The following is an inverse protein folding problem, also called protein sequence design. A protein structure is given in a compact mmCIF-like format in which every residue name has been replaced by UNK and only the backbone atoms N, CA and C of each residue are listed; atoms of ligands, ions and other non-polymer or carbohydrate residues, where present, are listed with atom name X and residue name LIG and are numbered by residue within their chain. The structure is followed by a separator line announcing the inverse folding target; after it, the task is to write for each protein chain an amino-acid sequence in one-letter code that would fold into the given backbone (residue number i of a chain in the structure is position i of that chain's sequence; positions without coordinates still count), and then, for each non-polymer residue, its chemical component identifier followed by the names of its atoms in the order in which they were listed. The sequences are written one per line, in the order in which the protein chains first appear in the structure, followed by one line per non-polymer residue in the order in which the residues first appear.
data_IF_875132426560
#
_entry.id   IF_875132426560
#
_cell.length_a   1.000
_cell.length_b   1.000
_cell.length_c   1.000
_cell.angle_alpha   90.00
_cell.angle_beta   90.00
_cell.angle_gamma   90.00
#
_symmetry.space_group_name_H-M   'P 1'
#
loop_
_entity.id
_entity.type
_entity.pdbx_description
1 polymer ?
#
# COMPACT_ATOMS: atom_id res chain seq x y z
N UNK A 1 7.79 -1.30 8.90
CA UNK A 1 8.43 -0.46 7.99
C UNK A 1 8.97 0.90 8.45
N UNK A 2 10.13 1.07 8.44
CA UNK A 2 11.14 2.79 8.66
C UNK A 2 11.40 3.18 6.80
N UNK A 3 11.04 4.20 6.95
CA UNK A 3 11.28 4.89 5.82
C UNK A 3 12.55 5.17 5.10
N UNK A 4 12.75 4.11 4.21
CA UNK A 4 14.19 3.99 3.78
C UNK A 4 14.61 4.92 2.73
N UNK A 5 13.53 5.81 1.70
CA UNK A 5 13.74 6.69 0.91
C UNK A 5 14.02 8.20 1.04
N UNK A 6 14.48 8.87 0.39
CA UNK A 6 14.17 10.35 -0.11
C UNK A 6 13.32 10.96 -0.60
N UNK A 7 12.23 10.17 -0.95
CA UNK A 7 10.92 10.40 -1.66
C UNK A 7 10.11 11.47 -0.78
N UNK A 8 9.08 12.15 -1.86
CA UNK A 8 8.31 12.73 -1.18
C UNK A 8 6.78 11.48 -0.88
N UNK A 9 6.88 10.84 -0.87
CA UNK A 9 6.02 9.59 -0.70
C UNK A 9 6.22 8.69 0.24
N UNK A 10 4.83 8.80 1.52
CA UNK A 10 4.95 9.24 2.75
C UNK A 10 4.98 7.22 2.74
N UNK A 11 5.70 7.06 4.07
CA UNK A 11 5.62 5.14 4.91
C UNK A 11 4.28 5.44 6.17
N UNK A 12 3.62 4.58 5.68
CA UNK A 12 2.33 4.86 6.94
C UNK A 12 2.15 3.07 7.28
N UNK A 13 1.68 3.06 8.52
CA UNK A 13 1.20 1.97 9.23
C UNK A 13 -0.33 1.50 8.86
N UNK A 14 -0.31 0.06 8.11
CA UNK A 14 -1.13 -0.70 7.64
C UNK A 14 -1.79 -1.54 8.26
N UNK A 15 -3.36 -1.42 8.61
CA UNK A 15 -4.47 -2.43 9.45
C UNK A 15 -4.79 -3.44 7.89
N UNK A 16 -4.46 -4.74 7.80
CA UNK A 16 -4.96 -5.70 7.10
C UNK A 16 -6.11 -6.27 7.27
N UNK A 17 -7.33 -5.80 7.10
CA UNK A 17 -9.27 -6.81 7.47
C UNK A 17 -9.11 -7.93 6.63
N UNK A 18 -9.91 -8.77 7.10
CA UNK A 18 -10.19 -9.94 5.85
C UNK A 18 -11.62 -9.56 4.64
N UNK A 19 -12.40 -8.38 5.27
CA UNK A 19 -13.56 -8.22 4.47
C UNK A 19 -13.86 -6.32 4.21
N UNK A 20 -13.89 -5.79 2.57
CA UNK A 20 -13.77 -4.58 2.21
C UNK A 20 -14.42 -3.56 3.56
N UNK A 21 -13.76 -2.78 3.45
CA UNK A 21 -14.40 -1.55 4.79
C UNK A 21 -15.00 -0.41 3.63
N UNK A 22 -16.36 -0.30 4.28
CA UNK A 22 -17.18 0.44 3.42
C UNK A 22 -18.07 1.41 4.12
N UNK A 23 -18.22 1.61 5.26
CA UNK A 23 -18.58 3.15 6.47
C UNK A 23 -18.07 4.07 7.19
N UNK A 24 -16.47 4.22 6.02
CA UNK A 24 -15.94 5.42 6.08
C UNK A 24 -14.60 5.02 6.85
N UNK A 25 -13.92 4.03 7.82
CA UNK A 25 -13.27 3.42 8.22
C UNK A 25 -13.06 4.36 9.44
N UNK A 26 -13.99 4.94 9.98
CA UNK A 26 -13.62 5.61 11.31
C UNK A 26 -12.87 5.00 12.53
N UNK A 27 -12.81 3.79 12.64
CA UNK A 27 -11.98 2.92 13.74
C UNK A 27 -10.50 2.87 13.34
N UNK A 28 -10.23 3.07 12.11
CA UNK A 28 -8.68 3.33 11.23
C UNK A 28 -8.43 4.14 11.64
N UNK A 29 -6.91 4.17 11.98
CA UNK A 29 -5.93 5.23 12.26
C UNK A 29 -5.20 6.00 11.08
N UNK A 30 -4.62 4.81 9.93
CA UNK A 30 -4.30 4.80 8.84
C UNK A 30 -4.86 4.38 7.80
N UNK A 31 -4.15 3.49 6.96
CA UNK A 31 -4.33 2.53 5.99
C UNK A 31 -5.11 1.32 6.09
N UNK A 32 -5.79 1.04 5.11
CA UNK A 32 -6.32 -0.25 5.18
C UNK A 32 -6.24 -1.20 4.11
N UNK A 33 -5.51 -2.41 4.19
CA UNK A 33 -5.70 -3.33 3.03
C UNK A 33 -6.07 -4.83 3.61
N UNK A 34 -6.13 -5.58 2.42
CA UNK A 34 -6.54 -6.64 2.26
C UNK A 34 -5.51 -7.63 2.11
N UNK A 35 -4.10 -7.59 2.18
CA UNK A 35 -3.24 -8.81 1.68
C UNK A 35 -1.98 -8.54 2.90
N UNK A 36 -1.62 -7.41 3.49
CA UNK A 36 -0.42 -7.05 3.95
C UNK A 36 0.08 -8.18 4.85
N UNK A 37 -0.61 -8.60 5.94
CA UNK A 37 -0.37 -9.22 6.80
C UNK A 37 -0.10 -10.71 6.53
N UNK A 38 -0.64 -10.91 5.59
CA UNK A 38 -0.54 -12.29 4.69
C UNK A 38 0.79 -12.63 4.11
N UNK A 39 0.81 -11.56 3.12
CA UNK A 39 2.13 -10.97 2.93
C UNK A 39 3.85 -11.17 3.84
N UNK A 40 3.80 -10.67 4.93
CA UNK A 40 4.32 -10.36 6.19
C UNK A 40 4.36 -11.86 6.98
N UNK A 41 3.68 -12.36 6.99
CA UNK A 41 3.57 -13.89 7.49
C UNK A 41 4.80 -14.75 6.91
N UNK A 42 4.61 -15.19 5.68
CA UNK A 42 4.87 -15.67 4.50
C UNK A 42 6.65 -15.11 4.53
N UNK A 43 6.77 -14.01 4.14
CA UNK A 43 8.38 -13.61 4.26
C UNK A 43 8.99 -13.85 5.60
N UNK A 44 8.29 -13.64 6.37
CA UNK A 44 8.53 -13.87 7.94
C UNK A 44 9.10 -15.07 8.21
N UNK A 45 8.42 -16.28 7.71
CA UNK A 45 8.51 -17.54 7.92
C UNK A 45 9.92 -18.09 7.24
N UNK A 46 10.41 -16.91 6.44
CA UNK A 46 11.54 -17.43 5.89
C UNK A 46 12.70 -16.52 6.49
N UNK A 47 12.66 -15.83 7.76
CA UNK A 47 13.31 -15.34 7.92
C UNK A 47 13.87 -13.67 7.17
N UNK A 48 13.08 -13.13 6.28
CA UNK A 48 13.63 -12.00 5.26
C UNK A 48 12.67 -11.38 5.28
N UNK A 49 12.13 -10.64 6.49
CA UNK A 49 11.41 -9.69 6.82
C UNK A 49 11.99 -8.43 6.48
N UNK A 50 13.06 -8.39 6.97
CA UNK A 50 13.95 -6.79 6.81
C UNK A 50 14.10 -6.88 5.44
N UNK A 51 13.94 -7.50 4.63
CA UNK A 51 14.30 -7.47 3.02
C UNK A 51 12.90 -7.20 2.38
N UNK A 52 11.58 -7.27 2.42
CA UNK A 52 10.25 -6.55 2.22
C UNK A 52 10.31 -5.19 2.82
N UNK A 53 9.31 -4.89 0.99
CA UNK A 53 9.10 -3.60 0.69
C UNK A 53 7.66 -3.22 0.06
N UNK A 54 6.78 -2.56 1.06
CA UNK A 54 5.34 -3.05 0.58
C UNK A 54 4.87 -1.68 -0.25
N UNK A 55 4.38 -1.64 -1.53
CA UNK A 55 4.01 -0.34 -2.19
C UNK A 55 2.97 -0.44 -2.20
N UNK A 56 1.87 0.52 -1.18
CA UNK A 56 0.45 0.70 -1.90
C UNK A 56 -0.10 1.81 -2.58
N UNK A 57 -1.13 2.32 -3.28
CA UNK A 57 -1.49 3.04 -3.73
C UNK A 57 -3.09 3.53 -3.27
N UNK A 58 -3.36 4.49 -2.84
CA UNK A 58 -4.50 4.93 -2.30
C UNK A 58 -5.54 4.26 -3.04
N UNK A 59 -6.54 3.72 -2.91
CA UNK A 59 -7.80 3.29 -4.40
C UNK A 59 -8.86 4.10 -3.96
N UNK A 60 -9.07 4.97 -2.62
CA UNK A 60 -10.16 4.91 -2.19
C UNK A 60 -11.30 5.22 -0.45
N UNK A 61 -11.87 6.35 -0.19
CA UNK A 61 -11.95 6.22 1.36
C UNK A 61 -12.79 5.23 2.20
N UNK A 62 -12.90 4.06 1.77
CA UNK A 62 -13.49 3.39 2.50
C UNK A 62 -15.09 3.41 2.82
N UNK A 63 -15.50 4.32 1.89
CA UNK A 63 -16.69 4.71 1.67
C UNK A 63 -17.78 4.76 0.64
N UNK A 64 -18.38 3.71 0.49
CA UNK A 64 -18.87 3.51 -1.06
C UNK A 64 -20.23 4.33 -1.07
N UNK A 65 -20.37 5.51 -0.43
CA UNK A 65 -21.36 6.51 -0.84
C UNK A 65 -20.65 7.49 -1.37
N UNK A 66 -19.38 7.38 -1.23
CA UNK A 66 -17.97 9.02 -1.89
C UNK A 66 -17.46 7.78 -3.29
N UNK A 67 -16.95 6.94 -3.00
CA UNK A 67 -16.12 6.24 -3.52
C UNK A 67 -17.08 5.62 -4.87
N UNK A 68 -16.32 5.61 -6.09
CA UNK A 68 -16.81 5.27 -7.28
C UNK A 68 -15.55 4.48 -7.72
N UNK A 69 -16.16 3.00 -8.20
CA UNK A 69 -14.93 1.74 -8.68
C UNK A 69 -15.55 1.44 -9.57
N UNK A 70 -14.43 1.44 -10.76
CA UNK A 70 -14.58 0.78 -11.89
C UNK A 70 -13.19 0.34 -12.33
N UNK A 71 -12.95 -0.73 -13.29
CA UNK A 71 -11.67 -0.90 -13.81
C UNK A 71 -11.06 0.26 -14.25
N UNK A 72 -11.77 0.92 -14.96
CA UNK A 72 -10.72 1.85 -15.76
C UNK A 72 -10.23 2.86 -14.38
N UNK A 73 -10.77 3.28 -13.32
CA UNK A 73 -10.73 4.14 -11.94
C UNK A 73 -9.06 3.30 -11.36
N UNK A 74 -9.51 1.72 -11.54
CA UNK A 74 -8.16 1.40 -10.90
C UNK A 74 -6.68 1.59 -11.89
N UNK A 75 -7.44 1.14 -13.32
CA UNK A 75 -6.17 1.18 -14.19
C UNK A 75 -5.65 2.44 -14.64
N UNK A 76 -6.45 3.50 -14.09
CA UNK A 76 -5.81 5.18 -13.81
C UNK A 76 -4.93 5.50 -13.36
N UNK A 77 -5.69 4.61 -11.61
CA UNK A 77 -4.46 5.16 -10.34
C UNK A 77 -3.13 4.40 -10.86
N UNK A 78 -3.01 3.40 -11.35
CA UNK A 78 -1.64 2.43 -11.68
C UNK A 78 -1.35 3.32 -12.52
N UNK A 79 -1.63 3.69 -13.96
CA UNK A 79 -1.26 4.26 -14.85
C UNK A 79 -0.33 5.60 -14.27
N UNK A 80 -1.03 6.53 -13.35
CA UNK A 80 -0.51 7.83 -13.34
C UNK A 80 0.32 8.07 -12.10
N UNK A 81 0.60 6.46 -11.46
CA UNK A 81 1.46 6.24 -10.50
C UNK A 81 2.47 5.79 -11.10
N UNK A 82 2.82 5.11 -11.71
CA UNK A 82 4.01 4.27 -12.35
C UNK A 82 5.14 5.33 -12.25
N UNK A 83 5.50 6.26 -12.54
CA UNK A 83 6.41 7.34 -12.71
C UNK A 83 6.90 7.07 -10.68
N UNK A 84 6.44 7.11 -9.99
CA UNK A 84 6.82 7.57 -8.52
C UNK A 84 6.89 6.16 -8.29
N UNK A 85 6.48 4.61 -8.86
CA UNK A 85 6.78 3.47 -8.50
C UNK A 85 8.32 3.32 -9.33
N UNK A 86 8.38 3.35 -10.35
CA UNK A 86 9.63 3.56 -11.11
C UNK A 86 10.97 3.98 -10.21
N UNK A 87 10.48 5.18 -9.59
CA UNK A 87 11.46 5.94 -8.91
C UNK A 87 11.53 5.35 -7.81
N UNK A 88 10.61 4.84 -7.20
CA UNK A 88 10.83 3.98 -6.19
C UNK A 88 11.53 2.73 -6.36
N UNK A 89 11.73 1.58 -7.18
CA UNK A 89 12.41 0.93 -7.47
C UNK A 89 13.93 1.54 -7.44
N UNK A 90 13.96 2.06 -8.25
CA UNK A 90 15.58 2.91 -8.52
C UNK A 90 16.00 3.69 -7.40
N UNK A 91 15.61 4.09 -6.27
CA UNK A 91 15.88 3.82 -4.94
C UNK A 91 16.27 2.96 -4.09
N UNK A 92 15.32 2.03 -4.00
CA UNK A 92 15.61 0.07 -3.44
C UNK A 92 16.98 0.19 -3.97
N UNK A 93 17.12 -0.06 -5.41
CA UNK A 93 18.74 -0.42 -6.25
C UNK A 93 19.34 -0.01 -5.12
N UNK A 94 19.54 1.30 -4.91
CA UNK A 94 20.66 2.36 -4.94
C UNK A 94 20.80 2.34 -3.26
N UNK A 95 20.04 1.49 -2.11
CA UNK A 95 20.08 1.09 -1.02
C UNK A 95 20.75 0.31 -1.09
N UNK A 96 20.52 -0.54 -1.62
CA UNK A 96 21.37 -2.18 -1.44
C UNK A 96 22.74 -2.01 -1.80
#
# INVERSE_FOLDING_TARGET
LNNVFESQILTQNITTVSEPVTNGGNKYCTLVDMEAHEICTVVDSYDNLENLFIIKIISDFMDVSRDYFSFDTVYDLVDNNISNIDKLLVDLRNKQ
#
